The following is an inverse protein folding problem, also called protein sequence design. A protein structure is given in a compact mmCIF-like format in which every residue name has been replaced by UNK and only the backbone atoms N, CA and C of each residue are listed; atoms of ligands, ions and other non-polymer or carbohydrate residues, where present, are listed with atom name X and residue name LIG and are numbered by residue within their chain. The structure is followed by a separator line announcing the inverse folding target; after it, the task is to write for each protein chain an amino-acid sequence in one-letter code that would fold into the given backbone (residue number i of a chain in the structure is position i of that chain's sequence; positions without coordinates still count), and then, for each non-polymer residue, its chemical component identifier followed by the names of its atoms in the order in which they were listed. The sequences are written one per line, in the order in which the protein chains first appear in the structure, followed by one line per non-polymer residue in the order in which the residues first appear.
data_IF_844546809944
#
_entry.id   IF_844546809944
#
_cell.length_a   1.000
_cell.length_b   1.000
_cell.length_c   1.000
_cell.angle_alpha   90.00
_cell.angle_beta   90.00
_cell.angle_gamma   90.00
#
_symmetry.space_group_name_H-M   'P 1'
#
loop_
_entity.id
_entity.type
_entity.pdbx_description
1 polymer ?
#
# COMPACT_ATOMS: atom_id res chain seq x y z
N UNK A 1 2.15 24.89 3.95
CA UNK A 1 3.27 24.93 2.94
C UNK A 1 3.57 23.13 3.02
N UNK A 2 3.38 22.02 3.59
CA UNK A 2 3.98 20.68 3.54
C UNK A 2 3.30 19.63 2.51
N UNK A 3 2.02 19.94 2.31
CA UNK A 3 1.33 18.98 1.29
C UNK A 3 2.23 19.34 0.04
N UNK A 4 2.82 20.28 -0.78
CA UNK A 4 3.40 20.34 -1.94
C UNK A 4 4.54 19.44 -2.18
N UNK A 5 5.82 19.37 -0.97
CA UNK A 5 7.03 18.35 -0.86
C UNK A 5 6.79 17.13 -0.89
N UNK A 6 5.45 16.89 -0.51
CA UNK A 6 5.14 15.26 -0.38
C UNK A 6 4.62 14.34 -1.73
N UNK A 7 4.52 15.42 -2.19
CA UNK A 7 3.14 15.19 -3.79
C UNK A 7 4.86 15.42 -4.63
N UNK A 8 5.50 15.71 -4.71
CA UNK A 8 7.45 16.09 -5.54
C UNK A 8 8.02 14.94 -5.19
N UNK A 9 8.00 14.28 -4.03
CA UNK A 9 8.86 13.21 -3.45
C UNK A 9 8.62 11.92 -4.01
N UNK A 10 7.11 11.86 -3.92
CA UNK A 10 6.28 10.80 -4.16
C UNK A 10 6.19 10.73 -5.97
N UNK A 11 6.78 11.83 -7.10
CA UNK A 11 6.67 12.04 -8.07
C UNK A 11 8.14 11.88 -9.07
N UNK A 12 9.48 11.52 -7.77
CA UNK A 12 10.26 11.21 -8.46
C UNK A 12 10.92 9.62 -8.38
N UNK A 13 10.37 8.59 -7.75
CA UNK A 13 10.99 7.46 -7.59
C UNK A 13 10.26 6.12 -8.54
N UNK A 14 11.17 5.33 -8.76
CA UNK A 14 10.63 4.20 -9.64
C UNK A 14 10.11 3.45 -8.68
N UNK A 15 8.78 2.70 -8.31
CA UNK A 15 8.39 1.90 -7.96
C UNK A 15 9.22 0.49 -8.71
N UNK A 16 10.39 0.43 -8.12
CA UNK A 16 11.31 -0.98 -8.68
C UNK A 16 10.23 -2.30 -7.85
N UNK A 17 10.35 -3.33 -8.81
CA UNK A 17 9.59 -4.34 -8.57
C UNK A 17 10.37 -4.55 -6.97
N UNK A 18 9.16 -4.88 -6.24
CA UNK A 18 9.69 -5.46 -4.50
C UNK A 18 9.39 -7.09 -4.61
N UNK A 19 10.44 -7.19 -3.86
CA UNK A 19 10.52 -8.91 -3.60
C UNK A 19 9.30 -9.09 -2.91
N UNK A 20 8.49 -10.45 -3.07
CA UNK A 20 7.80 -10.83 -2.13
C UNK A 20 8.16 -11.43 -0.88
N UNK A 21 8.09 -10.82 0.08
CA UNK A 21 8.53 -11.65 1.72
C UNK A 21 7.30 -12.80 2.05
N UNK A 22 7.38 -13.82 2.50
CA UNK A 22 6.42 -14.82 3.28
C UNK A 22 6.78 -14.60 4.78
N UNK A 23 5.66 -14.34 5.31
CA UNK A 23 5.39 -14.15 6.58
C UNK A 23 4.09 -15.07 7.09
N UNK A 24 4.94 -15.73 8.35
CA UNK A 24 3.99 -16.09 8.84
C UNK A 24 3.35 -16.20 10.45
N UNK A 25 1.98 -15.83 10.87
CA UNK A 25 1.53 -15.50 12.33
C UNK A 25 0.97 -16.57 12.68
N UNK A 26 1.33 -17.21 13.35
CA UNK A 26 0.65 -18.31 13.52
C UNK A 26 -0.18 -18.42 15.10
N UNK A 27 -0.44 -17.38 15.79
CA UNK A 27 -1.18 -16.53 16.89
C UNK A 27 -2.32 -15.66 16.62
N UNK A 28 -2.00 -15.37 14.99
CA UNK A 28 -3.10 -14.25 14.73
C UNK A 28 -5.07 -14.17 15.49
N UNK A 29 -5.10 -13.28 15.20
CA UNK A 29 -6.78 -13.11 15.47
C UNK A 29 -7.11 -12.41 14.36
N UNK A 30 -6.38 -11.63 13.51
CA UNK A 30 -6.77 -11.74 12.31
C UNK A 30 -8.08 -12.90 11.77
N UNK A 31 -9.20 -12.81 11.29
CA UNK A 31 -10.04 -14.05 10.59
C UNK A 31 -9.11 -14.37 9.02
N UNK A 32 -9.25 -12.45 8.30
CA UNK A 32 -8.68 -13.02 7.08
C UNK A 32 -7.37 -13.62 6.92
N UNK A 33 -6.22 -13.25 7.48
CA UNK A 33 -4.86 -14.14 7.22
C UNK A 33 -5.04 -15.57 8.39
N UNK A 34 -5.61 -15.80 9.13
CA UNK A 34 -6.07 -17.36 9.55
C UNK A 34 -6.98 -17.93 9.06
N UNK A 35 -8.20 -17.46 7.62
CA UNK A 35 -8.44 -18.19 6.70
C UNK A 35 -7.43 -18.38 5.36
N UNK A 36 -6.34 -17.42 5.49
CA UNK A 36 -5.05 -18.03 4.46
C UNK A 36 -4.42 -18.99 5.23
N UNK A 37 -4.55 -19.23 5.85
CA UNK A 37 -3.94 -20.66 6.92
C UNK A 37 -2.50 -19.65 7.50
N UNK A 38 -2.93 -18.60 7.91
CA UNK A 38 -1.94 -17.99 9.30
C UNK A 38 -0.86 -17.23 8.11
N UNK A 39 -0.79 -17.33 7.08
CA UNK A 39 0.02 -16.68 5.55
C UNK A 39 -0.40 -15.04 5.67
N UNK A 40 0.84 -14.92 4.93
CA UNK A 40 1.01 -12.94 4.47
C UNK A 40 1.96 -13.28 3.81
N UNK A 41 1.52 -12.45 2.34
CA UNK A 41 2.54 -12.10 1.67
C UNK A 41 3.23 -11.35 1.53
N UNK A 42 3.99 -10.38 1.93
CA UNK A 42 4.53 -8.44 1.87
C UNK A 42 5.17 -8.15 1.23
N UNK A 43 4.99 -6.89 0.32
CA UNK A 43 6.50 -6.10 -0.31
C UNK A 43 6.15 -4.72 0.26
N UNK A 44 7.54 -4.80 0.12
CA UNK A 44 8.33 -3.46 1.00
C UNK A 44 8.38 -2.12 -0.20
N UNK A 45 7.90 -0.64 0.30
CA UNK A 45 7.91 0.37 -0.70
C UNK A 45 8.59 1.22 -0.04
N UNK A 46 10.43 1.26 -0.36
CA UNK A 46 10.45 2.89 0.48
C UNK A 46 9.72 3.93 -0.16
N UNK A 47 9.64 5.52 0.48
CA UNK A 47 9.50 6.40 0.08
C UNK A 47 8.03 6.92 0.35
N UNK A 48 7.17 5.56 -0.16
CA UNK A 48 5.57 6.06 -0.04
C UNK A 48 4.80 5.36 0.58
N UNK A 49 5.49 5.96 2.19
CA UNK A 49 4.90 5.96 3.61
C UNK A 49 3.41 7.01 3.37
N UNK A 50 2.85 6.58 4.10
CA UNK A 50 1.74 7.33 4.57
C UNK A 50 0.95 7.69 3.13
N UNK A 51 1.45 7.12 2.02
CA UNK A 51 0.13 7.13 0.71
C UNK A 51 -1.22 6.51 0.79
N UNK A 52 -1.22 5.42 1.62
CA UNK A 52 -2.34 4.87 2.10
C UNK A 52 -3.08 5.01 3.31
N UNK A 53 -2.89 6.66 4.26
CA UNK A 53 -3.31 6.41 5.37
C UNK A 53 -5.06 6.72 5.23
N UNK A 54 -5.74 6.08 6.06
CA UNK A 54 -6.73 5.91 6.91
C UNK A 54 -7.85 7.91 7.42
N UNK A 55 -6.78 8.36 7.85
CA UNK A 55 -6.68 9.37 8.88
C UNK A 55 -6.86 10.83 7.52
N UNK A 56 -6.47 10.87 6.55
CA UNK A 56 -6.35 11.76 5.59
C UNK A 56 -7.52 11.25 4.24
N UNK A 57 -8.42 12.39 4.17
CA UNK A 57 -9.57 11.98 3.13
C UNK A 57 -8.95 11.51 2.19
N UNK A 58 -7.74 12.35 1.47
CA UNK A 58 -7.74 11.83 0.11
C UNK A 58 -6.50 11.13 -0.44
N UNK A 59 -5.54 10.41 0.81
CA UNK A 59 -5.02 9.09 0.78
C UNK A 59 -6.35 7.87 0.84
N UNK A 60 -6.99 7.77 1.81
CA UNK A 60 -8.33 7.65 2.02
C UNK A 60 -8.69 7.06 0.96
N UNK A 61 -9.11 8.00 -0.17
CA UNK A 61 -9.55 7.63 -1.34
C UNK A 61 -9.08 7.30 -2.25
N UNK A 62 -8.24 8.01 -2.50
CA UNK A 62 -6.68 6.97 -3.23
C UNK A 62 -6.81 5.61 -2.97
N UNK A 63 -6.38 5.23 -1.73
CA UNK A 63 -5.90 3.56 -1.44
C UNK A 63 -7.47 2.93 -1.78
N UNK A 64 -8.41 3.47 -1.42
CA UNK A 64 -9.94 2.46 -2.10
C UNK A 64 -9.96 2.72 -3.42
N UNK A 65 -9.44 3.57 -4.80
CA UNK A 65 -9.24 3.36 -5.69
C UNK A 65 -8.41 2.55 -6.12
N UNK A 66 -6.99 2.70 -5.41
CA UNK A 66 -6.19 1.62 -6.30
C UNK A 66 -6.65 0.06 -5.66
N UNK A 67 -6.99 -0.35 -4.28
CA UNK A 67 -7.59 -1.33 -3.64
C UNK A 67 -8.62 -2.05 -4.46
N UNK A 68 -9.96 -1.72 -4.59
CA UNK A 68 -11.08 -1.74 -5.59
C UNK A 68 -10.62 -1.99 -6.77
N UNK A 69 -9.85 -1.74 -7.31
CA UNK A 69 -9.06 -1.93 -8.53
C UNK A 69 -8.30 -3.02 -8.63
N UNK A 70 -7.64 -3.91 -7.64
CA UNK A 70 -6.94 -4.52 -7.97
C UNK A 70 -8.24 -5.47 -7.26
N UNK A 71 -8.72 -5.67 -6.21
CA UNK A 71 -9.86 -6.38 -5.85
C UNK A 71 -10.60 -6.68 -7.42
N UNK A 72 -11.03 -5.66 -8.09
CA UNK A 72 -12.05 -6.01 -9.45
C UNK A 72 -11.40 -6.91 -10.34
N UNK A 73 -9.77 -6.56 -10.85
CA UNK A 73 -9.52 -7.49 -11.62
C UNK A 73 -9.11 -8.65 -11.36
N UNK A 74 -8.71 -9.27 -10.50
CA UNK A 74 -8.32 -10.20 -9.73
C UNK A 74 -9.17 -11.14 -9.06
N UNK A 75 -10.58 -10.75 -8.70
CA UNK A 75 -11.83 -11.38 -8.16
C UNK A 75 -11.59 -11.60 -7.18
N UNK A 76 -10.44 -10.72 -5.88
CA UNK A 76 -10.19 -11.01 -4.75
C UNK A 76 -10.74 -9.59 -3.92
N UNK A 77 -9.77 -9.85 -2.55
CA UNK A 77 -10.27 -8.74 -1.84
C UNK A 77 -9.26 -7.71 -1.49
N UNK A 78 -8.19 -7.47 -2.39
CA UNK A 78 -7.35 -6.54 -2.64
C UNK A 78 -6.30 -6.37 -1.66
N UNK A 79 -5.47 -5.69 -0.75
CA UNK A 79 -4.64 -5.94 -0.27
C UNK A 79 -4.38 -4.79 1.51
N UNK A 80 -4.12 -4.99 1.57
CA UNK A 80 -3.46 -4.22 3.08
C UNK A 80 -2.40 -3.22 3.38
N UNK A 81 -2.11 -2.48 3.44
CA UNK A 81 -1.18 -1.49 4.11
C UNK A 81 -0.69 -1.51 5.21
N UNK A 82 0.27 -1.42 5.58
CA UNK A 82 1.41 -0.36 7.13
C UNK A 82 0.72 0.79 7.35
N UNK A 83 0.40 1.18 6.50
CA UNK A 83 -0.41 2.97 6.75
C UNK A 83 -1.57 2.73 7.14
N UNK A 84 -2.20 2.14 6.97
CA UNK A 84 -3.60 1.21 8.10
C UNK A 84 -3.32 0.83 9.46
N UNK A 85 -3.16 2.09 10.28
CA UNK A 85 -3.01 1.40 11.68
C UNK A 85 -4.45 1.55 12.43
N UNK A 86 -3.96 0.69 13.65
CA UNK A 86 -4.83 -0.14 14.27
C UNK A 86 -6.16 0.93 14.83
N UNK A 87 -5.61 2.28 14.66
CA UNK A 87 -7.13 3.12 15.20
C UNK A 87 -8.21 3.34 14.15
N UNK A 88 -7.60 3.01 12.63
CA UNK A 88 -8.37 3.02 11.37
C UNK A 88 -8.32 2.40 9.89
N UNK A 89 -8.06 0.90 10.28
CA UNK A 89 -7.92 0.30 9.37
C UNK A 89 -6.87 -1.53 9.01
N UNK A 90 -6.56 -2.11 10.16
CA UNK A 90 -6.86 -3.48 10.37
C UNK A 90 -8.00 -3.77 10.85
N UNK A 91 -8.56 -3.71 9.88
CA UNK A 91 -10.36 -4.16 11.10
C UNK A 91 -10.37 -5.41 11.60
N UNK A 92 -9.09 -5.93 11.52
CA UNK A 92 -10.01 -7.36 12.22
C UNK A 92 -8.71 -8.32 12.84
N UNK A 93 -7.69 -7.20 13.96
CA UNK A 93 -6.76 -7.89 14.74
C UNK A 93 -5.29 -8.17 14.15
N UNK A 94 -4.55 -7.88 13.76
CA UNK A 94 -2.98 -7.58 13.74
C UNK A 94 -2.83 -7.18 15.20
N UNK A 95 -1.82 -7.74 16.08
CA UNK A 95 -1.20 -6.73 16.86
C UNK A 95 -0.18 -5.78 16.74
N UNK A 96 -0.17 -5.00 17.75
CA UNK A 96 1.23 -4.20 17.03
C UNK A 96 2.77 -4.99 17.08
N UNK A 97 2.87 -6.43 17.93
CA UNK A 97 3.67 -7.30 17.87
C UNK A 97 3.84 -7.71 16.65
N UNK A 98 2.63 -8.33 16.09
CA UNK A 98 2.46 -8.93 14.86
C UNK A 98 3.09 -8.09 13.75
N UNK A 99 3.42 -7.05 13.71
CA UNK A 99 3.33 -5.62 12.98
C UNK A 99 4.57 -5.47 13.21
N UNK A 100 5.22 -5.28 14.07
CA UNK A 100 6.66 -5.28 14.56
C UNK A 100 7.55 -6.72 13.95
N UNK A 101 7.11 -7.95 14.19
CA UNK A 101 7.62 -8.95 13.71
C UNK A 101 7.66 -8.89 12.23
N UNK A 102 6.53 -8.56 11.38
CA UNK A 102 6.31 -8.56 10.06
C UNK A 102 7.11 -7.97 9.54
N UNK A 103 7.26 -6.25 10.17
CA UNK A 103 8.79 -5.60 9.38
C UNK A 103 9.80 -6.22 10.04
N UNK A 104 10.16 -6.55 10.88
CA UNK A 104 11.35 -7.53 11.30
C UNK A 104 11.62 -8.53 10.12
N UNK A 105 10.85 -9.15 9.51
CA UNK A 105 11.10 -10.72 8.62
C UNK A 105 11.36 -9.97 7.27
N UNK A 106 10.33 -8.59 6.73
CA UNK A 106 10.44 -7.87 5.57
C UNK A 106 12.08 -6.98 5.27
N UNK A 107 12.56 -6.88 6.63
CA UNK A 107 13.78 -5.82 6.45
C UNK A 107 13.10 -4.54 6.35
N UNK A 108 12.41 -3.99 6.72
CA UNK A 108 11.61 -2.77 6.27
C UNK A 108 11.60 -2.29 7.72
N UNK A 109 11.76 -0.63 7.42
CA UNK A 109 11.76 0.30 8.81
C UNK A 109 10.24 0.81 8.86
N UNK A 110 9.46 1.01 9.86
CA UNK A 110 8.58 1.60 9.71
C UNK A 110 8.18 2.43 9.79
N UNK A 111 9.10 3.93 9.57
CA UNK A 111 9.30 5.19 9.26
C UNK A 111 9.81 5.37 7.34
N UNK A 112 10.37 4.77 7.27
CA UNK A 112 10.65 4.86 6.10
C UNK A 112 9.94 3.80 4.67
N UNK A 113 9.03 2.58 5.03
CA UNK A 113 8.81 2.02 4.35
C UNK A 113 7.30 1.55 4.85
N UNK A 114 6.62 1.85 2.92
CA UNK A 114 5.16 0.70 3.39
C UNK A 114 5.53 -0.78 3.07
N UNK A 115 4.42 -1.21 3.49
CA UNK A 115 4.31 -2.68 3.88
C UNK A 115 3.16 -3.00 3.05
N UNK A 116 3.31 -3.37 2.10
CA UNK A 116 1.86 -3.79 1.36
C UNK A 116 1.97 -5.58 1.57
N UNK A 117 0.39 -6.22 2.09
CA UNK A 117 0.37 -7.54 2.66
C UNK A 117 -0.99 -8.12 1.43
N UNK A 118 -0.59 -9.23 1.33
CA UNK A 118 -1.68 -9.72 0.41
C UNK A 118 -2.02 -11.17 1.58
N UNK A 119 -2.67 -11.55 1.61
CA UNK A 119 -3.48 -12.74 2.29
C UNK A 119 -4.10 -13.74 1.67
N UNK A 120 -3.32 -14.17 0.59
CA UNK A 120 -3.35 -15.38 -0.58
C UNK A 120 -2.76 -16.25 -0.44
N UNK A 121 -2.87 -17.72 -1.72
CA UNK A 121 -2.13 -18.28 -2.10
C UNK A 121 -0.70 -17.50 -2.87
N UNK A 122 0.46 -17.71 -2.57
CA UNK A 122 1.82 -17.22 -3.32
C UNK A 122 1.45 -16.92 -4.71
N UNK A 123 0.91 -17.70 -5.73
CA UNK A 123 0.83 -16.79 -6.87
C UNK A 123 -0.52 -15.79 -6.96
N UNK A 124 -1.60 -15.75 -6.39
CA UNK A 124 -2.36 -15.11 -6.53
C UNK A 124 -1.63 -13.55 -5.51
N UNK A 125 -0.73 -13.73 -4.37
CA UNK A 125 -0.29 -12.76 -3.80
C UNK A 125 1.03 -11.77 -5.23
N UNK A 126 1.87 -12.70 -5.73
CA UNK A 126 2.43 -12.19 -6.68
C UNK A 126 1.76 -11.45 -7.69
N UNK A 127 0.54 -12.38 -8.42
CA UNK A 127 -0.37 -11.07 -9.67
C UNK A 127 -0.93 -10.62 -8.92
N UNK A 128 -1.26 -9.78 -7.61
CA UNK A 128 -1.67 -8.77 -6.86
C UNK A 128 -1.01 -7.64 -6.84
N UNK A 129 0.45 -8.21 -6.76
CA UNK A 129 1.99 -6.93 -6.52
C UNK A 129 1.93 -6.71 -7.68
N UNK A 130 1.86 -7.67 -9.10
CA UNK A 130 2.64 -6.98 -10.48
C UNK A 130 1.22 -5.87 -10.72
N UNK A 131 0.25 -6.27 -10.30
CA UNK A 131 -0.97 -5.01 -10.71
C UNK A 131 -1.03 -3.96 -10.29
N UNK A 132 -0.74 -4.60 -8.99
CA UNK A 132 -0.88 -3.07 -7.76
C UNK A 132 0.93 -2.44 -8.20
N UNK A 133 1.52 -2.88 -8.64
CA UNK A 133 3.08 -2.01 -8.82
C UNK A 133 2.82 -1.38 -10.48
N UNK A 134 1.53 -1.80 -11.28
CA UNK A 134 1.49 -1.14 -12.64
C UNK A 134 0.31 -0.24 -12.13
N UNK A 135 -0.50 -0.31 -11.42
CA UNK A 135 -1.73 0.91 -10.89
C UNK A 135 -0.46 2.30 -10.01
N UNK A 136 -0.07 1.67 -9.72
CA UNK A 136 1.01 2.56 -9.01
C UNK A 136 2.03 3.42 -9.99
N UNK A 137 2.57 2.30 -10.72
CA UNK A 137 3.42 3.68 -11.70
C UNK A 137 2.69 4.48 -12.41
N UNK A 138 1.34 3.73 -12.95
CA UNK A 138 0.18 4.36 -14.15
C UNK A 138 -0.17 5.54 -13.22
N UNK A 139 -0.51 5.77 -12.09
CA UNK A 139 -0.60 6.73 -11.23
C UNK A 139 0.37 8.10 -11.26
N UNK A 140 1.92 7.31 -10.53
CA UNK A 140 2.50 8.09 -11.20
C UNK A 140 2.97 8.93 -12.37
N UNK A 141 2.84 8.61 -13.49
CA UNK A 141 3.43 8.96 -14.83
C UNK A 141 1.66 10.04 -14.92
N UNK A 142 0.48 9.55 -14.35
CA UNK A 142 -0.49 10.46 -14.62
C UNK A 142 -0.21 11.60 -14.02
N UNK A 143 0.52 11.78 -12.57
CA UNK A 143 0.36 12.80 -11.60
C UNK A 143 1.98 13.63 -12.07
N UNK A 144 2.59 13.02 -12.76
CA UNK A 144 3.94 13.70 -13.81
C UNK A 144 3.95 14.59 -14.74
N UNK A 145 2.95 13.80 -15.58
CA UNK A 145 2.30 14.68 -16.63
C UNK A 145 1.14 15.60 -16.78
N UNK A 146 0.90 15.99 -15.34
CA UNK A 146 -0.59 16.42 -14.99
C UNK A 146 -0.08 17.58 -14.41
N UNK A 147 1.62 17.94 -14.48
CA UNK A 147 2.15 19.41 -13.47
C UNK A 147 1.71 20.14 -14.32
N UNK A 148 0.67 20.25 -15.57
CA UNK A 148 0.62 21.08 -16.29
C UNK A 148 -1.55 21.27 -16.38
N UNK A 149 -1.63 20.39 -16.40
CA UNK A 149 -3.50 19.90 -15.86
C UNK A 149 -3.77 20.02 -14.41
N UNK A 150 -3.24 19.74 -14.10
CA UNK A 150 -3.56 20.22 -12.37
C UNK A 150 -3.53 21.85 -12.13
N UNK A 151 -2.20 22.47 -12.63
CA UNK A 151 -2.62 23.64 -12.32
C UNK A 151 -3.96 24.54 -13.12
N UNK A 152 -4.26 23.39 -14.19
CA UNK A 152 -5.23 24.10 -15.48
C UNK A 152 -6.99 23.87 -14.21
N UNK A 153 -6.41 22.67 -13.46
CA UNK A 153 -8.20 22.24 -13.37
C UNK A 153 -8.03 22.55 -11.55
N UNK A 154 -7.28 23.36 -11.16
CA UNK A 154 -7.75 24.27 -9.85
C UNK A 154 -7.21 25.25 -9.73
N UNK A 155 -7.28 25.72 -10.58
CA UNK A 155 -7.55 27.31 -10.98
C UNK A 155 -6.20 28.34 -10.47
N UNK A 156 -4.89 27.96 -10.37
CA UNK A 156 -3.90 29.03 -9.75
C UNK A 156 -3.56 29.09 -11.16
N UNK A 157 -3.38 30.42 -11.66
CA UNK A 157 -2.79 31.02 -12.38
C UNK A 157 -1.53 31.51 -11.80
N UNK A 158 -0.04 31.94 -12.41
CA UNK A 158 0.66 33.02 -12.01
C UNK A 158 0.31 33.79 -12.20
#
# INVERSE_FOLDING_TARGET
MAENTIVKDLMLYPVSPSVLYYVELPETKCKIIKNNGNKLYCAKYPLIKGLFRKDVDETKKYGRIICDAVAEKLDNFGFFTSDERPEYGISYGITEKEYAYMFEQVGAKEDEHLVVMFAYPEREALESKIFFEKLLRKTYFSYTLDEKTFRMLFGLSD
#
